data_IF_752101231992
#
_entry.id   IF_752101231992
#
_cell.length_a   1.000
_cell.length_b   1.000
_cell.length_c   1.000
_cell.angle_alpha   90.00
_cell.angle_beta   90.00
_cell.angle_gamma   90.00
#
_symmetry.space_group_name_H-M   'P 1'
#
loop_
_entity.id
_entity.type
_entity.pdbx_description
1 polymer ?
#
# COMPACT_ATOMS: atom_id res chain seq x y z
N UNK A 1 -1.10 -7.45 -10.50
CA UNK A 1 -2.52 -6.78 -9.50
C UNK A 1 -3.40 -5.88 -10.08
N UNK A 2 -4.64 -6.25 -10.76
CA UNK A 2 -5.20 -5.87 -11.50
C UNK A 2 -5.93 -4.03 -10.61
N UNK A 3 -5.02 -2.97 -11.11
CA UNK A 3 -5.19 -1.99 -10.75
C UNK A 3 -7.16 -1.24 -10.90
N UNK A 4 -7.79 -1.53 -9.92
CA UNK A 4 -9.16 -0.65 -9.98
C UNK A 4 -8.63 1.15 -10.00
N UNK A 5 -9.90 1.55 -11.15
CA UNK A 5 -9.89 2.43 -11.46
C UNK A 5 -10.44 3.75 -10.37
N UNK A 6 -10.74 3.58 -9.25
CA UNK A 6 -10.54 4.03 -8.36
C UNK A 6 -9.56 4.35 -7.38
N UNK A 7 -8.62 4.10 -7.37
CA UNK A 7 -7.24 4.21 -7.50
C UNK A 7 -6.40 5.47 -7.97
N UNK A 8 -7.28 5.86 -8.88
CA UNK A 8 -6.66 7.35 -9.73
C UNK A 8 -7.69 8.50 -9.20
N UNK A 9 -9.02 8.01 -8.49
CA UNK A 9 -9.79 9.12 -8.27
C UNK A 9 -9.21 9.54 -6.28
N UNK A 10 -8.40 10.56 -6.79
CA UNK A 10 -7.45 11.28 -5.23
C UNK A 10 -8.35 11.88 -4.28
N UNK A 11 -9.68 11.36 -3.74
CA UNK A 11 -11.07 12.44 -3.26
C UNK A 11 -10.10 12.16 -1.66
N UNK A 12 -9.95 12.82 -0.78
CA UNK A 12 -9.01 12.89 0.07
C UNK A 12 -8.62 11.22 0.99
N UNK A 13 -7.84 10.73 -0.35
CA UNK A 13 -7.03 9.78 -0.21
C UNK A 13 -5.14 9.96 -0.29
N UNK A 14 -4.64 9.62 0.36
CA UNK A 14 -3.23 9.32 0.39
C UNK A 14 -2.70 8.97 -1.43
N UNK A 15 -1.87 9.66 -1.78
CA UNK A 15 -1.34 8.79 -2.95
C UNK A 15 -0.73 7.90 -2.51
N UNK A 16 -1.45 7.18 -4.00
CA UNK A 16 -1.38 5.59 -4.01
C UNK A 16 -0.13 4.78 -3.84
N UNK A 17 1.19 5.71 -4.09
CA UNK A 17 2.33 5.36 -4.05
C UNK A 17 2.79 5.29 -2.39
N UNK A 18 2.07 6.10 -2.11
CA UNK A 18 2.39 6.45 -0.39
C UNK A 18 1.93 5.35 0.43
N UNK A 19 1.08 5.19 0.24
CA UNK A 19 0.17 3.68 0.70
C UNK A 19 0.95 2.85 0.05
N UNK A 20 1.22 2.16 -1.25
CA UNK A 20 2.17 1.25 -1.12
C UNK A 20 3.06 0.99 -0.37
N UNK A 21 4.34 1.66 -0.15
CA UNK A 21 5.34 2.08 0.54
C UNK A 21 4.79 1.62 2.35
N UNK A 22 3.93 2.11 2.66
CA UNK A 22 3.25 1.73 4.31
C UNK A 22 2.95 0.20 3.92
N UNK A 23 2.53 -0.67 3.22
CA UNK A 23 1.81 -1.85 2.81
C UNK A 23 3.26 -2.33 2.83
N UNK A 24 4.56 -2.33 2.12
CA UNK A 24 5.69 -2.75 1.63
C UNK A 24 6.29 -3.22 2.93
N UNK A 25 6.65 -1.99 3.89
CA UNK A 25 7.33 -1.75 4.74
C UNK A 25 6.83 -2.57 5.98
N UNK A 26 5.06 -2.64 6.36
CA UNK A 26 4.73 -3.62 7.50
C UNK A 26 4.73 -5.18 7.00
N UNK A 27 4.40 -5.63 5.36
CA UNK A 27 4.34 -6.55 5.20
C UNK A 27 5.97 -7.53 5.54
N UNK A 28 6.99 -6.43 5.24
CA UNK A 28 8.70 -6.80 5.38
C UNK A 28 8.97 -7.07 7.44
N UNK A 29 8.00 -6.11 7.81
CA UNK A 29 8.13 -6.51 9.22
C UNK A 29 7.56 -7.93 9.92
N UNK A 30 6.20 -8.06 9.33
CA UNK A 30 5.69 -8.98 9.93
C UNK A 30 6.39 -10.30 9.44
N UNK A 31 6.92 -10.12 8.51
CA UNK A 31 7.66 -11.60 7.63
C UNK A 31 9.01 -11.62 8.72
N UNK A 32 9.35 -10.67 9.11
CA UNK A 32 11.08 -10.69 10.43
C UNK A 32 10.38 -11.04 11.71
N UNK A 33 9.20 -10.71 12.05
CA UNK A 33 8.32 -11.08 13.31
C UNK A 33 7.67 -12.53 13.55
N UNK A 34 7.46 -13.07 12.34
CA UNK A 34 7.28 -14.11 12.23
C UNK A 34 8.33 -15.48 11.78
N UNK A 35 9.49 -14.70 12.41
CA UNK A 35 10.62 -15.58 11.58
C UNK A 35 11.42 -15.99 13.27
#
# INVERSE_FOLDING_TARGET
MKRSSRRWKKKGQMRWKWQRKKIKKAKRRRKIEAT
#
